data_IF_960109649183
#
_entry.id   IF_960109649183
#
_cell.length_a   1.000
_cell.length_b   1.000
_cell.length_c   1.000
_cell.angle_alpha   90.00
_cell.angle_beta   90.00
_cell.angle_gamma   90.00
#
_symmetry.space_group_name_H-M   'P 1'
#
loop_
_entity.id
_entity.type
_entity.pdbx_description
1 polymer ?
#
# COMPACT_ATOMS: atom_id res chain seq x y z
N UNK A 1 -71.10 -31.26 -33.50
CA UNK A 1 -70.13 -30.53 -33.99
C UNK A 1 -69.21 -29.70 -32.89
N UNK A 2 -68.10 -30.73 -32.62
CA UNK A 2 -67.34 -30.29 -31.48
C UNK A 2 -66.12 -29.63 -31.94
N UNK A 3 -65.94 -28.38 -31.60
CA UNK A 3 -64.71 -27.66 -31.69
C UNK A 3 -63.73 -27.96 -30.91
N UNK A 4 -62.58 -28.56 -30.51
CA UNK A 4 -61.80 -28.24 -29.34
C UNK A 4 -60.74 -27.79 -29.58
N UNK A 5 -60.54 -26.78 -29.21
CA UNK A 5 -59.54 -25.88 -28.92
C UNK A 5 -58.46 -26.44 -28.19
N UNK A 6 -57.30 -26.35 -28.41
CA UNK A 6 -55.55 -26.85 -28.17
C UNK A 6 -55.78 -25.13 -27.40
N UNK A 7 -55.48 -25.18 -25.97
CA UNK A 7 -54.90 -24.04 -25.64
C UNK A 7 -52.71 -24.92 -25.75
N UNK A 8 -52.31 -23.90 -26.41
CA UNK A 8 -50.47 -24.24 -26.34
C UNK A 8 -50.32 -23.16 -25.33
N UNK A 9 -50.30 -23.87 -24.46
CA UNK A 9 -49.38 -22.79 -23.41
C UNK A 9 -47.75 -22.60 -23.95
N UNK A 10 -47.65 -21.36 -24.01
CA UNK A 10 -46.23 -20.64 -23.90
C UNK A 10 -45.60 -20.49 -22.55
N UNK A 11 -44.89 -21.53 -22.15
CA UNK A 11 -43.83 -21.40 -21.33
C UNK A 11 -42.58 -20.53 -21.77
N UNK A 12 -42.78 -19.24 -21.55
CA UNK A 12 -41.31 -17.93 -21.54
C UNK A 12 -40.75 -18.64 -20.09
N UNK A 13 -39.35 -19.35 -20.70
CA UNK A 13 -38.03 -19.41 -19.77
C UNK A 13 -37.74 -17.81 -19.86
N UNK A 14 -38.16 -16.87 -18.64
CA UNK A 14 -37.15 -16.01 -18.68
C UNK A 14 -35.48 -15.91 -18.17
N UNK A 15 -34.61 -16.15 -19.01
CA UNK A 15 -33.36 -16.18 -18.60
C UNK A 15 -32.80 -15.29 -18.21
N UNK A 16 -32.70 -15.11 -16.68
CA UNK A 16 -31.94 -13.69 -16.12
C UNK A 16 -30.65 -13.57 -16.30
N UNK A 17 -30.34 -13.19 -17.41
CA UNK A 17 -28.47 -12.42 -17.71
C UNK A 17 -28.29 -11.77 -16.17
N UNK A 18 -27.62 -12.51 -14.68
CA UNK A 18 -26.88 -12.09 -13.54
C UNK A 18 -25.63 -11.26 -14.58
N UNK A 19 -25.57 -9.85 -14.97
CA UNK A 19 -24.85 -9.25 -15.55
C UNK A 19 -23.60 -8.80 -13.85
N UNK A 20 -22.57 -9.83 -13.62
CA UNK A 20 -22.18 -9.37 -12.97
C UNK A 20 -21.47 -8.24 -13.08
N UNK A 21 -21.55 -7.25 -12.08
CA UNK A 21 -20.59 -5.81 -12.16
C UNK A 21 -19.26 -6.74 -11.09
N UNK A 22 -18.37 -6.70 -12.28
CA UNK A 22 -17.10 -6.77 -12.24
C UNK A 22 -16.92 -5.49 -11.93
N UNK A 23 -16.86 -4.53 -11.03
CA UNK A 23 -16.79 -3.45 -10.35
C UNK A 23 -14.55 -3.32 -10.80
N UNK A 24 -14.27 -2.85 -12.03
CA UNK A 24 -13.07 -2.36 -11.81
C UNK A 24 -13.26 -1.24 -11.29
N UNK A 25 -11.86 -1.83 -10.16
CA UNK A 25 -11.50 -1.05 -9.06
C UNK A 25 -10.63 -0.14 -9.61
N UNK A 26 -10.71 1.12 -9.43
CA UNK A 26 -10.21 2.57 -10.57
C UNK A 26 -9.08 2.30 -9.93
N UNK A 27 -8.24 2.69 -10.76
CA UNK A 27 -6.46 3.50 -10.29
C UNK A 27 -6.09 4.13 -9.75
N UNK A 28 -5.75 3.92 -8.87
CA UNK A 28 -5.45 5.28 -8.08
C UNK A 28 -4.32 5.97 -7.99
N UNK A 29 -5.04 7.71 -8.06
CA UNK A 29 -3.92 8.47 -8.22
C UNK A 29 -3.22 8.82 -7.54
N UNK A 30 -1.87 8.64 -7.84
CA UNK A 30 -0.24 8.99 -6.68
C UNK A 30 0.16 10.16 -7.56
N UNK A 31 1.41 10.61 -6.99
CA UNK A 31 2.53 11.36 -7.35
C UNK A 31 3.61 11.07 -7.31
N UNK A 32 4.33 10.54 -8.61
CA UNK A 32 5.93 10.00 -8.35
C UNK A 32 6.44 10.87 -7.49
N UNK A 33 7.39 10.13 -6.66
CA UNK A 33 8.65 11.72 -5.74
C UNK A 33 9.52 11.98 -6.97
N UNK A 34 10.46 12.99 -6.68
CA UNK A 34 11.93 13.65 -7.51
C UNK A 34 12.37 12.79 -7.16
N UNK A 35 12.45 11.80 -6.75
CA UNK A 35 14.19 10.64 -7.26
C UNK A 35 13.10 9.19 -7.73
N UNK A 36 12.25 8.88 -8.02
CA UNK A 36 11.06 8.03 -8.38
C UNK A 36 11.83 7.12 -9.49
N UNK A 37 12.96 7.60 -10.05
CA UNK A 37 13.52 7.40 -11.54
C UNK A 37 14.77 6.57 -10.84
N UNK A 38 14.82 6.26 -9.30
CA UNK A 38 16.32 5.40 -9.06
C UNK A 38 16.00 4.38 -9.41
N UNK A 39 17.19 3.36 -9.74
CA UNK A 39 17.09 2.32 -9.92
C UNK A 39 16.61 0.64 -8.67
N UNK A 40 17.06 1.62 -7.58
CA UNK A 40 16.50 0.84 -6.21
C UNK A 40 15.38 1.19 -6.02
N UNK A 41 14.73 2.06 -6.75
CA UNK A 41 13.12 1.98 -6.35
C UNK A 41 12.64 0.97 -7.39
N UNK A 42 12.80 0.62 -8.29
CA UNK A 42 12.84 -0.42 -9.12
C UNK A 42 12.37 -1.85 -8.30
N UNK A 43 13.65 -2.02 -7.64
CA UNK A 43 14.05 -3.22 -6.52
C UNK A 43 12.92 -3.46 -5.61
N UNK A 44 12.60 -2.30 -5.08
CA UNK A 44 11.51 -2.18 -3.80
C UNK A 44 9.95 -2.26 -4.98
N UNK A 45 9.80 -1.65 -5.84
CA UNK A 45 8.09 -1.89 -6.20
C UNK A 45 8.03 -3.34 -7.10
N UNK A 46 9.14 -3.82 -7.76
CA UNK A 46 8.84 -5.81 -8.34
C UNK A 46 8.85 -6.73 -6.88
N UNK A 47 9.25 -6.11 -5.38
CA UNK A 47 8.98 -7.04 -4.62
C UNK A 47 7.56 -6.72 -3.71
N UNK A 48 6.90 -5.92 -3.84
CA UNK A 48 5.83 -5.22 -3.27
C UNK A 48 4.55 -6.27 -3.34
N UNK A 49 4.26 -6.90 -2.31
CA UNK A 49 3.24 -7.79 -2.37
C UNK A 49 1.81 -7.48 -2.56
N UNK A 50 1.54 -8.36 -3.74
CA UNK A 50 0.22 -8.63 -3.41
C UNK A 50 -0.57 -8.19 -2.49
N UNK A 51 -0.82 -8.42 -0.83
CA UNK A 51 -1.59 -7.75 -0.03
C UNK A 51 -0.84 -7.46 0.93
N UNK A 52 -1.16 -6.32 1.69
CA UNK A 52 -0.79 -5.75 2.97
C UNK A 52 -2.12 -5.26 3.88
N UNK A 53 -1.71 -5.93 5.13
CA UNK A 53 -2.74 -5.66 6.32
C UNK A 53 -3.84 -6.41 5.64
N UNK A 54 -4.09 -7.55 4.96
CA UNK A 54 -5.21 -8.14 4.43
C UNK A 54 -5.94 -7.38 3.32
N UNK A 55 -5.50 -6.03 3.07
CA UNK A 55 -5.61 -5.20 2.01
C UNK A 55 -4.74 -5.65 0.64
N UNK A 56 -5.93 -6.21 -0.72
CA UNK A 56 -5.40 -6.46 -1.92
C UNK A 56 -4.73 -4.99 -2.31
N UNK A 57 -3.50 -5.23 -3.18
CA UNK A 57 -2.74 -4.45 -4.12
C UNK A 57 -3.67 -3.77 -5.65
N UNK A 58 -3.33 -2.30 -5.51
CA UNK A 58 -4.45 -2.15 -6.58
C UNK A 58 -3.07 -0.97 -7.72
N UNK A 59 -3.42 -1.14 -8.42
CA UNK A 59 -3.03 -0.10 -9.87
C UNK A 59 -2.82 1.36 -9.17
N UNK A 60 -1.86 1.90 -9.82
CA UNK A 60 -1.49 3.25 -9.03
C UNK A 60 -0.83 4.00 -10.84
N UNK A 61 -1.04 5.36 -11.02
CA UNK A 61 -0.64 5.69 -12.32
C UNK A 61 0.45 6.84 -12.59
N UNK A 62 1.45 6.46 -11.10
CA UNK A 62 2.78 7.34 -11.02
C UNK A 62 4.07 6.33 -10.63
N UNK A 63 4.57 5.90 -11.25
CA UNK A 63 6.22 5.54 -11.01
C UNK A 63 6.22 5.55 -9.44
N UNK A 64 7.07 4.29 -9.42
CA UNK A 64 7.74 4.00 -8.03
C UNK A 64 6.67 3.95 -6.70
N UNK A 65 5.72 3.42 -7.09
CA UNK A 65 4.50 3.58 -6.15
C UNK A 65 3.44 2.68 -6.21
N UNK A 66 3.26 2.34 -4.82
CA UNK A 66 2.11 1.08 -4.35
C UNK A 66 0.77 1.36 -3.83
N UNK A 67 0.15 0.80 -3.88
CA UNK A 67 -1.14 1.09 -3.20
C UNK A 67 -2.32 -0.08 -2.72
N UNK A 68 -2.58 0.05 -1.65
CA UNK A 68 -3.78 -1.49 -0.99
C UNK A 68 -4.85 -0.98 -0.81
N UNK A 69 -6.06 -1.54 -0.91
CA UNK A 69 -7.39 -1.20 -0.41
C UNK A 69 -8.59 -0.88 -1.21
N UNK A 70 -9.58 -0.64 -0.56
CA UNK A 70 -10.51 0.11 -1.13
C UNK A 70 -11.93 0.61 -0.62
N UNK A 71 -11.61 1.83 -0.11
CA UNK A 71 -10.70 2.98 -0.42
C UNK A 71 -9.06 2.89 -0.47
N UNK A 72 -8.13 3.35 -0.74
CA UNK A 72 -6.65 2.92 -0.10
C UNK A 72 -6.30 3.44 0.60
N UNK A 73 -6.09 2.20 1.43
CA UNK A 73 -5.81 2.63 3.11
C UNK A 73 -4.47 2.61 3.43
N UNK A 74 -3.36 1.88 2.34
CA UNK A 74 -2.21 2.17 2.55
C UNK A 74 -1.71 2.56 1.06
N UNK A 75 -1.01 3.95 0.90
CA UNK A 75 0.16 4.22 -0.34
C UNK A 75 1.69 4.00 0.69
N UNK A 76 2.43 3.52 -0.91
CA UNK A 76 3.82 3.49 -0.77
C UNK A 76 4.35 4.51 -2.13
N UNK A 77 5.24 5.39 -1.77
CA UNK A 77 6.29 5.82 -2.73
C UNK A 77 7.76 5.32 -2.41
N UNK A 78 8.66 5.32 -3.32
CA UNK A 78 9.60 5.20 -3.15
C UNK A 78 10.78 6.64 -4.18
N UNK A 79 11.59 6.58 -3.77
CA UNK A 79 11.98 8.25 -3.93
C UNK A 79 11.75 9.29 -3.83
N UNK A 80 11.31 9.21 -2.30
CA UNK A 80 11.21 10.69 -1.40
C UNK A 80 12.55 11.24 -0.68
N UNK A 81 12.43 12.25 -0.80
CA UNK A 81 13.29 12.71 0.26
C UNK A 81 14.12 12.30 1.26
N UNK A 82 15.32 12.07 1.72
CA UNK A 82 15.79 10.80 3.09
C UNK A 82 16.45 12.24 3.69
N UNK A 83 15.34 11.60 5.28
CA UNK A 83 15.20 12.45 6.24
C UNK A 83 16.94 12.44 6.71
N UNK A 84 16.86 13.77 7.09
CA UNK A 84 17.90 14.33 8.11
C UNK A 84 18.05 13.71 9.78
N UNK A 85 18.63 14.00 10.42
CA UNK A 85 18.67 14.20 11.72
C UNK A 85 16.94 15.09 12.30
N UNK A 86 16.22 14.32 13.09
CA UNK A 86 15.11 14.80 13.51
C UNK A 86 14.38 14.50 14.92
N UNK A 87 13.61 15.10 15.28
CA UNK A 87 12.89 14.83 17.12
C UNK A 87 11.65 14.18 16.73
N UNK A 88 11.13 13.98 15.34
CA UNK A 88 10.33 12.49 15.16
C UNK A 88 10.77 11.59 15.98
N UNK A 89 9.46 10.61 16.20
CA UNK A 89 9.74 9.14 16.78
C UNK A 89 10.55 8.07 15.54
N UNK A 90 10.96 7.77 15.97
CA UNK A 90 12.14 6.68 15.18
C UNK A 90 11.59 5.18 15.31
N UNK A 91 10.67 4.24 14.85
CA UNK A 91 10.36 3.09 15.16
C UNK A 91 11.18 1.81 14.23
N UNK A 92 11.82 0.76 14.41
CA UNK A 92 12.75 -0.05 13.96
C UNK A 92 11.73 -1.69 13.92
N UNK A 93 11.37 -1.55 12.30
CA UNK A 93 10.71 -2.98 12.44
C UNK A 93 11.17 -3.65 11.79
N UNK A 94 11.71 -5.16 11.53
CA UNK A 94 12.45 -6.12 11.06
C UNK A 94 13.22 -5.48 10.28
N UNK A 95 14.49 -4.57 10.75
CA UNK A 95 15.97 -3.94 10.42
C UNK A 95 15.40 -2.87 9.63
N UNK A 96 14.26 -2.26 9.61
CA UNK A 96 14.05 -1.18 8.95
C UNK A 96 13.32 -0.17 9.65
N UNK A 97 14.18 0.58 9.73
CA UNK A 97 13.76 1.89 10.50
C UNK A 97 12.69 3.12 9.93
N UNK A 98 11.81 3.52 10.72
CA UNK A 98 10.57 4.57 10.39
C UNK A 98 11.07 5.66 10.96
N UNK A 99 11.01 6.86 10.61
CA UNK A 99 10.59 8.14 11.31
C UNK A 99 8.92 8.12 11.31
N UNK A 100 8.50 8.12 12.11
CA UNK A 100 6.79 8.58 12.45
C UNK A 100 6.48 9.78 12.68
N UNK A 101 5.43 9.95 11.61
CA UNK A 101 4.84 11.36 11.58
C UNK A 101 3.34 11.12 11.77
N UNK A 102 2.90 11.75 13.20
CA UNK A 102 1.04 11.56 13.17
C UNK A 102 0.49 12.90 12.87
N UNK A 103 1.15 14.14 12.16
CA UNK A 103 0.59 15.67 12.71
C UNK A 103 -0.64 15.61 11.78
N UNK A 104 -0.67 14.60 10.67
CA UNK A 104 -1.77 14.53 9.69
C UNK A 104 -2.81 13.09 10.42
N UNK A 105 -3.07 12.47 11.96
CA UNK A 105 -3.53 11.52 12.15
C UNK A 105 -5.38 11.56 11.60
N UNK A 106 -5.98 10.67 11.35
CA UNK A 106 -5.20 9.04 11.19
C UNK A 106 -4.80 8.87 10.01
N UNK A 107 -4.15 9.60 9.43
CA UNK A 107 -2.95 9.53 8.45
C UNK A 107 -1.71 9.30 9.05
N UNK A 108 -1.18 8.49 9.63
CA UNK A 108 0.21 8.18 9.58
C UNK A 108 1.34 8.14 8.48
N UNK A 109 2.08 8.79 8.69
CA UNK A 109 3.22 8.75 7.38
C UNK A 109 4.71 8.38 8.32
N UNK A 110 5.09 7.58 7.52
CA UNK A 110 6.63 6.79 7.79
C UNK A 110 7.52 6.18 6.83
N UNK A 111 8.40 6.92 7.19
CA UNK A 111 9.50 7.66 6.48
C UNK A 111 10.84 6.37 6.65
N UNK A 112 11.54 5.70 5.42
CA UNK A 112 12.58 5.14 6.06
C UNK A 112 13.88 5.85 6.66
N UNK A 113 14.33 5.69 7.68
CA UNK A 113 15.25 6.48 8.21
C UNK A 113 17.00 5.38 7.78
N UNK A 114 17.98 5.84 7.11
CA UNK A 114 19.21 5.80 7.10
C UNK A 114 18.92 4.66 5.77
N UNK A 115 18.02 4.97 5.13
CA UNK A 115 18.17 3.92 3.80
C UNK A 115 17.53 4.79 2.49
N UNK A 116 18.86 4.98 1.55
CA UNK A 116 18.77 5.39 0.00
C UNK A 116 18.34 4.81 -1.11
N UNK A 117 17.41 5.39 -2.00
CA UNK A 117 16.14 6.25 -1.83
C UNK A 117 15.69 5.98 -0.58
N UNK A 118 14.68 6.98 0.14
CA UNK A 118 14.00 6.72 1.13
C UNK A 118 12.59 6.41 0.68
N UNK A 119 12.15 5.34 0.92
CA UNK A 119 10.39 5.02 1.32
C UNK A 119 9.42 5.75 2.24
N UNK A 120 8.57 6.31 1.71
CA UNK A 120 7.25 6.76 2.29
C UNK A 120 6.05 6.05 2.46
N UNK A 121 5.03 5.39 3.02
CA UNK A 121 4.16 4.63 3.57
C UNK A 121 3.34 5.55 4.19
N UNK A 122 2.29 5.82 3.79
CA UNK A 122 0.88 6.72 4.39
C UNK A 122 -0.02 5.57 4.68
N UNK A 123 -0.67 5.40 6.36
CA UNK A 123 -0.75 4.36 6.62
C UNK A 123 -2.59 5.13 7.41
N UNK A 124 -3.72 4.75 7.13
CA UNK A 124 -4.94 5.13 7.10
C UNK A 124 -5.13 3.90 8.80
N UNK A 125 -4.53 4.98 10.26
CA UNK A 125 -4.65 3.97 11.42
C UNK A 125 -6.48 3.20 11.65
N UNK A 126 -7.34 4.18 11.11
CA UNK A 126 -8.72 3.90 11.11
C UNK A 126 -8.86 2.36 10.36
N UNK A 127 -8.47 2.73 9.69
CA UNK A 127 -8.47 1.17 8.62
C UNK A 127 -7.52 0.10 8.47
N UNK A 128 -6.61 0.22 9.49
CA UNK A 128 -5.54 -0.83 9.81
C UNK A 128 -4.22 -0.34 10.18
N UNK A 129 -3.29 -1.37 10.87
CA UNK A 129 -2.20 -1.76 11.77
C UNK A 129 -1.41 -1.54 10.90
N UNK A 130 -0.95 0.12 11.43
CA UNK A 130 0.54 0.74 11.41
C UNK A 130 1.70 -0.20 11.37
N UNK A 131 1.66 -1.23 11.89
CA UNK A 131 2.98 -2.07 12.63
C UNK A 131 2.44 -3.29 11.62
N UNK A 132 1.11 -3.79 11.66
CA UNK A 132 0.68 -4.90 10.66
C UNK A 132 1.05 -4.57 9.00
N UNK A 133 1.18 -3.16 8.83
CA UNK A 133 1.58 -2.45 7.45
C UNK A 133 3.19 -2.85 7.49
N UNK A 134 3.68 -1.69 8.23
CA UNK A 134 5.41 -2.17 8.26
C UNK A 134 5.75 -3.41 7.77
N UNK A 135 5.68 -4.44 9.17
CA UNK A 135 6.06 -5.98 8.73
C UNK A 135 5.64 -6.22 7.16
N UNK A 136 4.57 -6.31 7.12
CA UNK A 136 4.21 -6.55 5.61
C UNK A 136 5.30 -6.06 4.38
N UNK A 137 5.43 -4.45 4.52
CA UNK A 137 6.24 -4.24 3.41
C UNK A 137 7.64 -3.91 3.99
N UNK A 138 8.29 -4.53 4.86
CA UNK A 138 9.14 -4.88 5.25
C UNK A 138 10.81 -5.64 4.09
N UNK A 139 10.42 -6.60 3.75
CA UNK A 139 10.66 -7.35 3.07
C UNK A 139 11.09 -6.60 1.22
N UNK A 140 10.20 -5.89 1.16
CA UNK A 140 10.69 -5.00 -0.37
C UNK A 140 11.16 -3.95 0.16
N UNK A 141 11.35 -3.64 0.99
CA UNK A 141 12.09 -2.19 1.88
C UNK A 141 13.20 -2.78 2.02
N UNK A 142 13.66 -3.65 2.87
CA UNK A 142 14.46 -3.75 3.34
C UNK A 142 16.04 -4.37 2.16
N UNK A 143 15.64 -4.53 0.80
CA UNK A 143 16.44 -4.43 0.07
C UNK A 143 17.50 -3.13 -0.35
N UNK A 144 17.21 -1.86 -0.12
CA UNK A 144 17.53 -0.68 0.05
C UNK A 144 19.08 -0.64 0.48
N UNK A 145 20.31 -0.20 0.50
CA UNK A 145 21.43 0.23 1.12
C UNK A 145 20.84 0.74 2.69
N UNK A 146 21.41 0.24 3.60
CA UNK A 146 21.58 0.70 5.07
C UNK A 146 22.51 1.08 5.48
N UNK A 147 22.63 2.88 5.32
CA UNK A 147 23.16 3.84 5.87
C UNK A 147 23.73 4.14 7.04
N UNK A 148 22.49 4.56 7.60
CA UNK A 148 22.15 4.50 9.57
C UNK A 148 21.27 4.00 9.61
N UNK A 149 20.89 3.94 11.19
CA UNK A 149 20.21 3.73 11.86
C UNK A 149 19.83 4.16 13.43
N UNK A 150 18.34 4.24 13.44
CA UNK A 150 18.04 4.62 15.08
C UNK A 150 19.01 4.62 16.02
N UNK A 151 19.04 5.67 16.88
CA UNK A 151 19.94 5.24 17.97
C UNK A 151 18.87 5.45 19.09
N UNK A 152 18.67 4.17 19.75
CA UNK A 152 18.36 4.29 20.97
C UNK A 152 19.01 4.87 22.20
N UNK A 153 17.95 5.17 22.94
CA UNK A 153 18.65 6.13 24.08
C UNK A 153 19.84 5.40 24.70
N UNK A 154 19.74 3.76 25.03
CA UNK A 154 20.70 3.07 25.53
C UNK A 154 21.58 2.59 24.97
N UNK A 155 21.91 2.88 23.51
CA UNK A 155 23.03 3.04 22.74
C UNK A 155 24.03 3.91 23.24
N UNK A 156 23.24 5.49 23.65
CA UNK A 156 24.26 6.66 24.13
C UNK A 156 25.29 6.48 25.39
N UNK A 157 24.73 5.35 25.91
CA UNK A 157 25.35 5.43 27.24
C UNK A 157 26.25 3.87 27.38
N UNK A 158 26.11 3.25 26.11
CA UNK A 158 27.62 2.09 25.88
C UNK A 158 28.59 2.26 25.55
N UNK A 159 29.05 3.40 25.75
CA UNK A 159 30.80 4.19 25.23
C UNK A 159 31.06 4.38 27.07
#
# INVERSE_FOLDING_TARGET
MNIRIRLLGFVTVTAVLGLGLSGCAGVVPMKPAEDSNNPECANVTVRLPDTVSDLAKRETNAQATGAWGTPAAVLLTCGVEVPGPTILPCVSINDVDWIEDDSQAPLYRYTTYGRTPAVEVVIDSEAVSGTTTLVDLGPAVSVLPKTSQCIDITDVFKN
#
